data_IF_281987496397
#
_entry.id   IF_281987496397
#
_cell.length_a   1.000
_cell.length_b   1.000
_cell.length_c   1.000
_cell.angle_alpha   90.00
_cell.angle_beta   90.00
_cell.angle_gamma   90.00
#
_symmetry.space_group_name_H-M   'P 1'
#
loop_
_entity.id
_entity.type
_entity.pdbx_description
1 polymer ?
#
# COMPACT_ATOMS: atom_id res chain seq x y z
N UNK A 1 -7.89 21.72 -1.12
CA UNK A 1 -7.05 20.38 -1.20
C UNK A 1 -6.05 19.90 -1.37
N UNK A 2 -5.36 19.11 -0.43
CA UNK A 2 -4.14 18.75 -0.16
C UNK A 2 -3.66 17.86 -1.36
N UNK A 3 -2.21 17.58 -1.76
CA UNK A 3 -1.71 17.54 -3.43
C UNK A 3 -1.28 15.44 -2.54
N UNK A 4 -1.98 14.85 -3.03
CA UNK A 4 -1.15 13.66 -3.05
C UNK A 4 -0.41 13.20 -3.57
N UNK A 5 0.71 12.87 -3.70
CA UNK A 5 1.90 12.37 -4.54
C UNK A 5 2.69 11.25 -4.03
N UNK A 6 2.98 10.56 -5.33
CA UNK A 6 3.94 9.39 -4.71
C UNK A 6 5.35 9.81 -4.30
N UNK A 7 5.66 8.45 -3.38
CA UNK A 7 6.54 9.59 -1.86
C UNK A 7 6.36 10.40 -1.17
N UNK A 8 5.17 10.89 -0.83
CA UNK A 8 5.01 11.49 0.03
C UNK A 8 4.80 10.67 1.65
N UNK A 9 5.25 11.33 2.67
CA UNK A 9 4.93 10.79 4.24
C UNK A 9 3.51 10.12 4.71
N UNK A 10 4.03 9.15 5.02
CA UNK A 10 2.54 7.85 4.89
C UNK A 10 1.43 8.91 5.86
N UNK A 11 1.99 9.74 6.96
CA UNK A 11 1.35 9.66 7.55
C UNK A 11 1.01 11.12 7.28
N UNK A 12 0.89 12.08 6.48
CA UNK A 12 0.50 12.68 5.82
C UNK A 12 -0.68 13.01 5.17
N UNK A 13 -1.12 11.82 4.52
CA UNK A 13 -1.78 11.14 3.71
C UNK A 13 -3.48 11.36 4.74
N UNK A 14 -4.13 12.36 4.35
CA UNK A 14 -5.46 12.71 5.02
C UNK A 14 -6.69 11.91 4.69
N UNK A 15 -6.93 11.37 5.84
CA UNK A 15 -8.12 10.65 5.13
C UNK A 15 -7.78 8.58 5.00
N UNK A 16 -6.69 8.54 5.15
CA UNK A 16 -5.81 6.98 4.91
C UNK A 16 -6.51 5.93 6.11
N UNK A 17 -7.13 5.18 5.54
CA UNK A 17 -7.03 4.01 6.89
C UNK A 17 -6.41 2.89 6.55
N UNK A 18 -5.25 2.52 7.12
CA UNK A 18 -4.07 1.55 6.57
C UNK A 18 -5.10 0.62 7.22
N UNK A 19 -5.03 -1.11 5.95
CA UNK A 19 -5.11 -1.92 6.35
C UNK A 19 -3.87 -2.76 6.06
N UNK A 20 -3.76 -3.87 6.92
CA UNK A 20 -2.95 -5.16 6.25
C UNK A 20 -3.32 -6.40 6.45
N UNK A 21 -2.92 -7.31 5.89
CA UNK A 21 -3.12 -8.65 5.85
C UNK A 21 -3.98 -9.32 7.35
N UNK A 22 -4.78 -10.10 7.41
CA UNK A 22 -4.95 -11.10 8.58
C UNK A 22 -3.82 -12.18 8.92
N UNK A 23 -2.99 -12.41 7.69
CA UNK A 23 -1.75 -13.05 7.93
C UNK A 23 -0.64 -12.88 8.73
N UNK A 24 -0.97 -10.91 8.58
CA UNK A 24 0.29 -10.01 9.52
C UNK A 24 0.59 -10.81 11.05
N UNK A 25 1.21 -10.95 11.37
CA UNK A 25 1.77 -10.88 12.85
C UNK A 25 1.81 -9.69 13.45
N UNK A 26 0.41 -9.49 14.42
CA UNK A 26 0.48 -8.11 15.15
C UNK A 26 1.79 -7.48 15.92
N UNK A 27 2.71 -8.23 16.03
CA UNK A 27 3.65 -7.29 16.78
C UNK A 27 4.66 -7.23 15.82
N UNK A 28 4.37 -7.51 14.34
CA UNK A 28 5.80 -7.86 13.18
C UNK A 28 5.50 -6.21 12.13
N UNK A 29 6.51 -6.36 11.50
CA UNK A 29 6.39 -4.67 10.80
C UNK A 29 5.70 -5.94 9.65
N UNK A 30 4.67 -4.87 9.00
CA UNK A 30 3.54 -5.25 7.69
C UNK A 30 3.62 -4.55 6.55
N UNK A 31 3.08 -4.91 5.11
CA UNK A 31 3.00 -3.81 4.43
C UNK A 31 1.38 -4.14 4.72
N UNK A 32 1.04 -2.34 4.77
CA UNK A 32 0.00 -1.63 4.35
C UNK A 32 -0.88 -0.98 3.60
N UNK A 33 -1.95 -1.15 3.14
CA UNK A 33 -2.65 -0.57 2.25
C UNK A 33 -3.92 0.55 1.85
N UNK A 34 -4.14 1.61 1.81
CA UNK A 34 -5.49 2.09 1.69
C UNK A 34 -5.42 2.93 0.54
N UNK A 35 -6.77 2.73 0.58
CA UNK A 35 -7.90 3.42 -0.57
C UNK A 35 -7.66 4.75 0.01
N UNK A 36 -7.44 5.49 -1.26
CA UNK A 36 -7.80 7.70 -1.45
C UNK A 36 -8.81 7.60 -2.62
N UNK A 37 -10.10 7.62 -1.79
CA UNK A 37 -10.79 7.55 -3.00
C UNK A 37 -10.76 7.04 -4.23
N UNK A 38 -11.44 6.97 -5.12
CA UNK A 38 -11.65 5.74 -5.92
C UNK A 38 -10.64 5.98 -7.41
N UNK A 39 -9.44 6.72 -7.04
CA UNK A 39 -8.61 6.28 -8.38
C UNK A 39 -7.26 6.06 -7.86
N UNK A 40 -6.77 6.26 -6.21
CA UNK A 40 -5.34 6.62 -5.77
C UNK A 40 -5.50 5.46 -5.15
N UNK A 41 -4.48 4.53 -4.62
CA UNK A 41 -4.03 3.97 -3.52
C UNK A 41 -2.60 3.97 -3.07
N UNK A 42 -2.61 4.03 -2.08
CA UNK A 42 -1.65 4.05 -1.01
C UNK A 42 -0.44 3.10 -0.56
N UNK A 43 0.63 2.66 -0.20
CA UNK A 43 1.08 1.25 -0.08
C UNK A 43 2.12 2.13 0.90
N UNK A 44 2.36 0.94 2.46
CA UNK A 44 3.46 1.80 3.15
C UNK A 44 3.83 0.65 4.20
N UNK A 45 5.22 0.98 4.46
CA UNK A 45 5.74 -0.07 5.21
C UNK A 45 5.46 0.48 7.02
N UNK A 46 4.94 -0.38 7.45
CA UNK A 46 4.05 0.11 8.60
C UNK A 46 5.32 0.28 9.72
N UNK A 47 6.40 -0.10 10.13
CA UNK A 47 7.93 0.01 10.53
C UNK A 47 7.97 1.19 10.57
N UNK A 48 7.79 1.94 9.50
CA UNK A 48 7.73 3.72 9.08
C UNK A 48 6.87 4.09 8.80
N UNK A 49 5.81 4.64 9.77
CA UNK A 49 4.42 5.17 9.13
C UNK A 49 4.66 6.59 8.41
N UNK A 50 5.87 7.23 9.13
CA UNK A 50 6.22 8.45 8.74
C UNK A 50 6.72 8.55 7.03
N UNK A 51 7.27 6.78 7.15
CA UNK A 51 8.32 7.12 5.91
C UNK A 51 7.15 7.40 3.93
N UNK A 52 8.16 7.59 3.26
CA UNK A 52 7.51 7.48 1.82
C UNK A 52 6.36 6.28 1.67
N UNK A 53 5.35 6.61 0.98
CA UNK A 53 4.33 5.91 0.96
C UNK A 53 4.48 5.50 -0.63
N UNK A 54 4.30 4.50 -1.07
CA UNK A 54 4.08 3.97 -3.00
C UNK A 54 2.48 4.95 -3.06
N UNK A 55 2.45 5.64 -4.04
CA UNK A 55 0.92 6.04 -4.52
C UNK A 55 1.01 5.47 -5.93
N UNK A 56 -0.16 4.79 -6.22
CA UNK A 56 -0.27 4.35 -7.61
C UNK A 56 -1.67 4.56 -8.24
N UNK A 57 -2.19 4.16 -9.07
CA UNK A 57 -3.03 4.76 -9.57
C UNK A 57 -4.30 3.19 -9.39
N UNK A 58 -5.48 3.23 -9.07
CA UNK A 58 -6.10 2.28 -9.10
C UNK A 58 -5.73 0.98 -9.88
N UNK A 59 -6.13 1.24 -11.18
CA UNK A 59 -5.45 0.55 -12.69
C UNK A 59 -4.39 -0.21 -12.25
N UNK A 60 -3.21 0.52 -11.82
CA UNK A 60 -2.30 -0.12 -11.23
C UNK A 60 -2.14 -1.07 -10.09
N UNK A 61 -2.57 -1.07 -9.44
CA UNK A 61 -2.46 -1.80 -8.41
C UNK A 61 -3.87 -3.27 -8.29
N UNK A 62 -4.81 -2.73 -9.24
CA UNK A 62 -5.45 -3.82 -10.38
C UNK A 62 -5.26 -4.97 -10.26
N UNK A 63 -3.73 -4.33 -11.48
CA UNK A 63 -3.26 -5.55 -12.46
C UNK A 63 -2.22 -5.96 -11.14
N UNK A 64 -1.50 -5.58 -10.79
CA UNK A 64 -0.45 -6.33 -9.79
C UNK A 64 -1.08 -6.86 -9.02
N UNK A 65 -2.35 -6.64 -7.80
CA UNK A 65 -3.42 -8.33 -7.14
C UNK A 65 -3.38 -9.20 -8.15
N UNK A 66 -3.82 -8.97 -9.39
CA UNK A 66 -4.30 -9.74 -10.49
C UNK A 66 -3.60 -10.31 -10.98
N UNK A 67 -1.96 -9.97 -10.81
CA UNK A 67 -0.38 -11.18 -11.25
C UNK A 67 -0.46 -11.52 -9.86
N UNK A 68 -0.75 -11.09 -8.57
CA UNK A 68 -0.20 -12.30 -7.35
C UNK A 68 -1.26 -13.24 -6.94
N UNK A 69 -2.30 -13.11 -7.36
CA UNK A 69 -3.36 -14.04 -7.49
C UNK A 69 -2.83 -14.87 -8.52
N UNK A 70 -2.42 -14.42 -9.46
CA UNK A 70 -1.97 -15.75 -10.69
C UNK A 70 -0.53 -15.97 -10.35
N UNK A 71 0.10 -15.64 -9.21
CA UNK A 71 1.07 -16.58 -9.24
C UNK A 71 2.55 -16.17 -9.25
N UNK A 72 2.63 -14.87 -10.58
CA UNK A 72 3.36 -14.25 -11.33
C UNK A 72 4.44 -13.37 -10.54
N UNK A 73 4.35 -13.30 -9.14
CA UNK A 73 5.46 -12.85 -8.44
C UNK A 73 6.07 -14.30 -7.14
N UNK A 74 5.01 -15.27 -7.15
CA UNK A 74 5.88 -16.45 -6.15
C UNK A 74 7.13 -16.21 -6.22
N UNK A 75 8.49 -16.24 -7.09
CA UNK A 75 9.70 -16.35 -7.21
C UNK A 75 10.61 -15.47 -6.31
N UNK A 76 9.79 -14.23 -6.15
CA UNK A 76 10.36 -13.41 -4.68
C UNK A 76 11.23 -13.77 -3.93
N UNK A 77 9.84 -14.40 -3.12
CA UNK A 77 9.89 -15.04 -1.79
C UNK A 77 10.58 -16.68 -2.10
N UNK A 78 10.98 -17.24 -3.13
CA UNK A 78 11.89 -18.43 -3.66
C UNK A 78 13.81 -18.28 -3.44
#
# INVERSE_FOLDING_TARGET
>A
MKDIYNGMPASQIPGATWRKSARSNPNGACVEIAALGREMIAVRNSRFPCGPALVCTRSQVSDFLAGIKDGEFDHVLS
#
